data_IF_872009687005
#
_entry.id   IF_872009687005
#
_cell.length_a   1.000
_cell.length_b   1.000
_cell.length_c   1.000
_cell.angle_alpha   90.00
_cell.angle_beta   90.00
_cell.angle_gamma   90.00
#
_symmetry.space_group_name_H-M   'P 1'
#
loop_
_entity.id
_entity.type
_entity.pdbx_description
1 polymer ?
#
# COMPACT_ATOMS: atom_id res chain seq x y z
N UNK A 1 -7.69 7.10 13.54
CA UNK A 1 -7.16 8.12 11.89
C UNK A 1 -7.77 7.46 10.81
N UNK A 2 -7.15 6.57 10.48
CA UNK A 2 -7.34 5.82 9.24
C UNK A 2 -8.40 5.58 8.49
N UNK A 3 -9.29 4.79 9.75
CA UNK A 3 -10.41 4.40 9.52
C UNK A 3 -11.44 5.63 8.47
N UNK A 4 -11.22 6.63 9.62
CA UNK A 4 -12.51 7.93 9.50
C UNK A 4 -11.85 8.59 8.31
N UNK A 5 -10.22 8.99 7.50
CA UNK A 5 -10.17 9.14 6.43
C UNK A 5 -10.71 8.15 5.34
N UNK A 6 -10.37 6.94 5.58
CA UNK A 6 -10.94 6.41 4.43
C UNK A 6 -12.58 6.71 4.00
N UNK A 7 -13.59 6.60 5.16
CA UNK A 7 -14.59 6.98 4.71
C UNK A 7 -14.96 8.45 4.51
N UNK A 8 -13.83 8.65 4.82
CA UNK A 8 -14.43 10.80 4.66
C UNK A 8 -14.17 10.34 2.85
N UNK A 9 -12.94 9.69 2.38
CA UNK A 9 -12.76 9.72 0.73
C UNK A 9 -13.98 8.76 0.30
N UNK A 10 -14.00 7.68 1.03
CA UNK A 10 -15.77 7.02 0.29
C UNK A 10 -16.79 7.75 -0.11
N UNK A 11 -17.01 8.58 0.88
CA UNK A 11 -18.23 9.39 1.02
C UNK A 11 -17.86 10.42 -0.27
N UNK A 12 -16.69 11.43 -0.50
CA UNK A 12 -16.44 12.52 -1.00
C UNK A 12 -16.75 11.59 -2.92
N UNK A 13 -15.79 10.54 -2.80
CA UNK A 13 -16.27 9.64 -4.36
C UNK A 13 -17.49 9.46 -4.53
N UNK A 14 -18.21 8.64 -3.81
CA UNK A 14 -19.31 8.13 -3.65
C UNK A 14 -20.64 9.72 -4.26
N UNK A 15 -20.73 10.72 -3.77
CA UNK A 15 -21.13 11.75 -3.55
C UNK A 15 -21.29 12.33 -4.94
N UNK A 16 -19.89 12.55 -5.51
CA UNK A 16 -19.26 13.04 -6.70
C UNK A 16 -19.52 12.45 -7.90
N UNK A 17 -19.38 11.01 -7.80
CA UNK A 17 -19.11 9.80 -8.67
C UNK A 17 -18.44 10.40 -9.89
N UNK A 18 -17.16 10.61 -9.43
CA UNK A 18 -16.01 10.86 -10.06
C UNK A 18 -14.57 10.47 -9.56
N UNK A 19 -13.57 10.53 -10.55
CA UNK A 19 -12.47 10.43 -9.70
C UNK A 19 -11.69 11.91 -9.25
N UNK A 20 -10.53 11.71 -8.18
CA UNK A 20 -10.29 12.14 -7.34
C UNK A 20 -10.62 13.79 -7.76
N UNK A 21 -10.32 14.28 -8.75
CA UNK A 21 -10.11 16.25 -9.38
C UNK A 21 -11.31 16.47 -9.46
N UNK A 22 -12.18 15.69 -10.35
CA UNK A 22 -13.32 16.06 -10.76
C UNK A 22 -14.19 15.83 -9.59
N UNK A 23 -13.98 15.01 -8.01
CA UNK A 23 -14.79 15.52 -7.39
C UNK A 23 -14.78 16.27 -6.22
N UNK A 24 -13.93 17.05 -5.78
CA UNK A 24 -13.36 18.18 -5.53
C UNK A 24 -13.88 19.02 -6.28
N UNK A 25 -13.95 19.32 -7.48
CA UNK A 25 -14.64 20.34 -8.41
C UNK A 25 -16.00 20.30 -8.64
N UNK A 26 -16.58 18.97 -8.58
CA UNK A 26 -18.32 19.10 -8.53
C UNK A 26 -18.99 19.68 -6.85
N UNK A 27 -18.03 18.88 -6.30
CA UNK A 27 -18.33 18.91 -4.69
C UNK A 27 -18.26 20.78 -4.06
N UNK A 28 -17.26 21.34 -4.62
CA UNK A 28 -16.58 22.48 -4.49
C UNK A 28 -16.20 23.66 -5.10
N UNK A 29 -17.47 24.19 -6.12
CA UNK A 29 -17.12 24.50 -7.72
C UNK A 29 -16.78 25.99 -7.11
N UNK A 30 -15.33 26.49 -8.05
CA UNK A 30 -14.76 28.08 -8.00
C UNK A 30 -14.04 27.99 -6.72
N UNK A 31 -13.31 27.03 -6.21
CA UNK A 31 -12.73 26.60 -5.46
C UNK A 31 -11.45 26.11 -5.45
N UNK A 32 -10.36 26.15 -4.37
CA UNK A 32 -8.69 25.47 -5.13
C UNK A 32 -8.76 24.13 -4.04
N UNK A 33 -10.53 24.19 -4.00
CA UNK A 33 -10.28 21.83 -3.33
C UNK A 33 -10.00 20.97 -4.01
N UNK A 34 -9.92 21.25 -5.22
CA UNK A 34 -9.43 20.46 -6.17
C UNK A 34 -7.96 20.40 -6.37
N UNK A 35 -7.03 21.16 -5.98
CA UNK A 35 -5.79 21.01 -5.48
C UNK A 35 -5.23 19.49 -4.66
N UNK A 36 -6.38 19.08 -4.14
CA UNK A 36 -6.24 18.07 -3.10
C UNK A 36 -6.08 16.65 -4.21
N UNK A 37 -7.08 17.04 -5.11
CA UNK A 37 -7.11 15.74 -5.99
C UNK A 37 -6.02 15.43 -6.55
N UNK A 38 -5.06 16.66 -7.35
CA UNK A 38 -4.13 16.53 -8.02
C UNK A 38 -2.71 16.43 -6.95
N UNK A 39 -3.33 16.43 -5.54
CA UNK A 39 -1.74 16.39 -4.48
C UNK A 39 -2.06 14.53 -4.73
N UNK A 40 -3.42 14.22 -4.56
CA UNK A 40 -3.35 12.66 -4.52
C UNK A 40 -3.11 11.69 -5.88
N UNK A 41 -3.38 12.29 -6.58
CA UNK A 41 -2.72 11.45 -8.42
C UNK A 41 -1.66 12.28 -8.36
N UNK A 42 -0.88 13.19 -7.62
CA UNK A 42 0.55 13.11 -7.79
C UNK A 42 1.26 12.19 -6.40
N UNK A 43 0.75 11.89 -5.40
CA UNK A 43 0.88 10.79 -4.36
C UNK A 43 1.54 9.69 -4.58
N UNK A 44 -0.19 9.05 -5.43
CA UNK A 44 -0.15 7.45 -6.13
C UNK A 44 0.80 7.72 -7.03
N UNK A 45 1.19 8.25 -7.62
CA UNK A 45 1.92 8.09 -9.16
C UNK A 45 3.66 7.87 -9.06
N UNK A 46 4.12 8.98 -7.72
CA UNK A 46 5.25 8.83 -7.16
C UNK A 46 5.37 7.92 -6.11
N UNK A 47 4.02 6.90 -5.49
CA UNK A 47 4.01 5.43 -4.85
C UNK A 47 4.52 4.07 -6.00
N UNK A 48 3.88 4.49 -7.05
CA UNK A 48 4.28 3.71 -8.13
C UNK A 48 5.62 4.04 -8.55
N UNK A 49 6.39 4.87 -8.89
CA UNK A 49 7.44 5.19 -9.42
C UNK A 49 8.74 3.96 -8.50
N UNK A 50 8.29 4.11 -7.63
CA UNK A 50 9.44 3.70 -6.59
C UNK A 50 8.78 1.79 -6.50
N UNK A 51 7.43 1.65 -5.91
CA UNK A 51 6.68 0.39 -5.93
C UNK A 51 6.90 -0.29 -7.01
N UNK A 52 6.30 -0.41 -7.82
CA UNK A 52 7.43 -0.67 -9.16
C UNK A 52 8.48 -1.77 -9.28
N UNK A 53 9.49 -0.77 -8.59
CA UNK A 53 11.16 -1.82 -8.17
C UNK A 53 10.49 -2.80 -7.43
N UNK A 54 10.17 -2.40 -6.24
CA UNK A 54 9.82 -3.13 -4.90
C UNK A 54 9.05 -4.59 -5.52
N UNK A 55 8.17 -3.97 -6.48
CA UNK A 55 7.23 -5.52 -6.92
C UNK A 55 7.53 -6.44 -7.83
N UNK A 56 8.29 -5.34 -8.68
CA UNK A 56 9.77 -6.04 -10.00
C UNK A 56 10.50 -7.13 -8.80
N UNK A 57 11.31 -6.73 -7.90
CA UNK A 57 11.86 -7.97 -7.57
C UNK A 57 11.01 -8.88 -6.47
N UNK A 58 9.93 -8.85 -6.07
CA UNK A 58 9.26 -9.97 -6.15
C UNK A 58 8.79 -10.87 -7.14
N UNK A 59 8.71 -10.09 -8.17
CA UNK A 59 8.69 -11.24 -9.34
C UNK A 59 9.83 -11.81 -9.63
N UNK A 60 10.74 -11.55 -9.81
CA UNK A 60 12.33 -11.77 -10.07
C UNK A 60 12.32 -12.95 -9.04
N UNK A 61 12.17 -13.07 -7.77
CA UNK A 61 11.89 -14.05 -6.91
C UNK A 61 11.32 -15.22 -7.03
N UNK A 62 10.28 -15.08 -7.41
CA UNK A 62 9.31 -15.90 -8.02
C UNK A 62 10.59 -17.23 -8.79
N UNK A 63 10.63 -16.35 -9.86
CA UNK A 63 11.60 -17.57 -10.99
C UNK A 63 13.05 -18.20 -10.50
N UNK A 64 13.44 -17.07 -9.30
CA UNK A 64 14.99 -17.63 -8.46
C UNK A 64 14.32 -18.85 -7.55
N UNK A 65 13.10 -18.41 -7.00
CA UNK A 65 12.64 -20.14 -6.01
C UNK A 65 12.12 -20.83 -7.42
N UNK A 66 11.25 -21.07 -8.00
CA UNK A 66 11.57 -22.03 -9.08
C UNK A 66 12.62 -22.78 -9.67
N UNK A 67 13.25 -22.05 -9.56
CA UNK A 67 14.57 -22.03 -10.48
C UNK A 67 16.00 -22.66 -9.14
N UNK A 68 15.54 -23.12 -8.06
CA UNK A 68 16.25 -23.40 -6.77
C UNK A 68 17.34 -22.95 -6.56
N UNK A 69 17.34 -21.56 -6.87
CA UNK A 69 18.99 -20.52 -6.60
C UNK A 69 18.76 -20.43 -5.22
N UNK A 70 18.44 -20.84 -4.15
CA UNK A 70 18.42 -20.88 -2.94
C UNK A 70 18.07 -22.23 -2.24
N UNK A 71 17.87 -23.08 -2.93
CA UNK A 71 19.17 -24.41 -2.28
C UNK A 71 20.59 -24.43 -1.62
N UNK A 72 19.97 -24.76 -0.49
CA UNK A 72 21.01 -24.66 0.79
C UNK A 72 21.46 -23.19 0.89
N UNK A 73 20.86 -22.36 0.69
CA UNK A 73 21.13 -21.01 1.14
C UNK A 73 22.24 -20.17 2.25
N UNK A 74 23.18 -19.85 1.85
CA UNK A 74 23.68 -18.70 2.83
C UNK A 74 23.73 -17.31 3.09
N UNK A 75 23.96 -16.74 3.95
CA UNK A 75 23.72 -15.24 4.42
C UNK A 75 24.43 -14.83 2.87
N UNK A 76 25.44 -15.20 2.63
CA UNK A 76 26.95 -14.60 1.92
C UNK A 76 25.99 -14.71 0.35
N UNK A 77 25.20 -15.71 -0.13
CA UNK A 77 24.60 -16.18 -1.25
C UNK A 77 23.33 -15.28 -1.57
N UNK A 78 22.33 -15.23 -0.24
CA UNK A 78 21.29 -14.55 -0.59
C UNK A 78 21.42 -12.95 -0.59
N UNK A 79 22.93 -12.65 0.23
CA UNK A 79 23.05 -10.99 0.21
C UNK A 79 23.41 -10.50 -1.37
N UNK A 80 24.38 -11.48 -1.57
CA UNK A 80 24.71 -11.43 -3.09
C UNK A 80 23.66 -11.43 -4.61
N UNK A 81 23.07 -12.83 -3.95
CA UNK A 81 21.40 -12.62 -5.12
C UNK A 81 20.71 -11.21 -5.08
N UNK A 82 20.39 -10.62 -4.05
CA UNK A 82 19.87 -9.37 -3.76
C UNK A 82 20.12 -8.22 -4.31
N UNK A 83 21.29 -8.27 -3.62
CA UNK A 83 22.52 -6.84 -4.51
C UNK A 83 22.84 -6.62 -5.76
N UNK A 84 22.82 -7.87 -6.75
CA UNK A 84 22.84 -7.89 -7.34
C UNK A 84 21.60 -7.76 -8.65
N UNK A 85 20.48 -8.28 -7.80
CA UNK A 85 19.21 -7.91 -8.67
C UNK A 85 18.68 -6.23 -8.38
N UNK A 86 19.08 -5.86 -7.39
CA UNK A 86 19.22 -4.22 -7.55
C UNK A 86 19.95 -3.47 -8.14
N UNK A 87 21.39 -3.66 -7.90
CA UNK A 87 22.67 -2.75 -8.54
C UNK A 87 22.68 -2.84 -9.71
N UNK A 88 22.08 -4.27 -10.36
CA UNK A 88 22.45 -4.56 -12.15
C UNK A 88 21.63 -3.38 -12.89
N UNK A 89 22.42 -3.32 -14.11
CA UNK A 89 22.08 -1.52 -15.06
C UNK A 89 20.72 -2.17 -15.53
N UNK A 90 20.45 -3.26 -16.15
CA UNK A 90 18.97 -3.56 -16.67
C UNK A 90 18.30 -4.42 -15.96
N UNK A 91 18.47 -5.57 -15.29
CA UNK A 91 17.50 -6.77 -14.24
C UNK A 91 16.31 -6.10 -14.01
N UNK A 92 16.44 -4.90 -12.51
CA UNK A 92 15.61 -4.00 -11.76
C UNK A 92 14.47 -3.44 -12.66
N UNK A 93 15.16 -2.96 -13.95
CA UNK A 93 14.37 -2.59 -15.13
C UNK A 93 13.63 -3.27 -15.66
N UNK A 94 14.01 -4.28 -15.72
CA UNK A 94 13.16 -5.86 -16.82
C UNK A 94 12.17 -5.95 -15.61
N UNK A 95 12.08 -6.22 -14.73
CA UNK A 95 10.94 -6.81 -13.73
C UNK A 95 10.43 -5.55 -13.29
N UNK A 96 10.74 -4.12 -13.50
CA UNK A 96 9.84 -3.03 -13.47
C UNK A 96 8.76 -2.99 -14.07
N UNK A 97 9.39 -3.58 -15.50
CA UNK A 97 8.67 -3.15 -16.52
C UNK A 97 7.68 -4.11 -17.03
N UNK A 98 8.01 -5.41 -16.73
CA UNK A 98 7.05 -7.25 -16.83
C UNK A 98 6.02 -6.67 -15.82
N UNK A 99 6.37 -6.23 -14.36
CA UNK A 99 4.96 -6.10 -13.19
C UNK A 99 4.29 -4.86 -13.89
N UNK A 100 4.43 -3.47 -14.51
CA UNK A 100 3.53 -2.56 -14.86
C UNK A 100 3.29 -3.40 -16.24
N UNK A 101 3.54 -3.89 -17.14
CA UNK A 101 2.56 -4.87 -18.09
C UNK A 101 1.33 -5.65 -17.46
N UNK A 102 1.67 -6.32 -16.50
CA UNK A 102 0.55 -6.93 -15.50
C UNK A 102 -0.38 -6.73 -15.44
N UNK A 103 0.38 -5.45 -14.56
CA UNK A 103 -0.84 -4.69 -13.78
C UNK A 103 -1.19 -3.41 -15.02
N UNK A 104 -1.14 -3.06 -15.97
CA UNK A 104 -1.36 -2.69 -17.31
C UNK A 104 -2.61 -2.80 -17.81
N UNK A 105 -2.43 -4.21 -18.05
CA UNK A 105 -3.50 -5.74 -18.57
C UNK A 105 -4.57 -5.66 -17.70
N UNK A 106 -4.26 -5.51 -16.49
CA UNK A 106 -5.86 -5.77 -15.72
C UNK A 106 -6.59 -4.44 -15.96
N UNK A 107 -5.93 -3.29 -15.50
CA UNK A 107 -6.60 -1.70 -15.87
C UNK A 107 -6.98 -1.36 -16.90
N UNK A 108 -6.27 -2.23 -18.17
CA UNK A 108 -7.06 -2.34 -19.52
C UNK A 108 -8.40 -2.86 -19.42
N UNK A 109 -8.08 -3.39 -19.29
CA UNK A 109 -9.72 -5.04 -18.94
C UNK A 109 -10.77 -4.29 -17.82
N UNK A 110 -10.67 -3.32 -17.54
CA UNK A 110 -11.51 -2.00 -16.78
C UNK A 110 -12.05 -2.63 -15.47
N UNK A 111 -12.85 -2.13 -14.63
CA UNK A 111 -12.96 -1.81 -13.55
C UNK A 111 -13.88 -3.66 -13.46
N UNK A 112 -15.04 -4.03 -13.78
CA UNK A 112 -15.82 -5.01 -13.49
C UNK A 112 -14.84 -6.27 -14.06
N UNK A 113 -14.54 -6.35 -15.04
CA UNK A 113 -13.73 -7.64 -15.94
C UNK A 113 -11.90 -7.75 -15.53
N UNK A 114 -11.86 -6.48 -15.12
CA UNK A 114 -10.52 -6.36 -14.98
C UNK A 114 -9.75 -6.19 -13.05
N UNK A 115 -10.30 -5.61 -12.68
CA UNK A 115 -10.09 -4.72 -11.34
C UNK A 115 -11.12 -5.80 -10.33
N UNK A 116 -11.97 -5.88 -10.51
CA UNK A 116 -12.75 -6.94 -9.45
C UNK A 116 -12.64 -8.48 -9.68
N UNK A 117 -12.80 -8.80 -10.83
CA UNK A 117 -12.46 -10.43 -11.64
C UNK A 117 -11.16 -10.23 -10.63
N UNK A 118 -10.02 -10.02 -11.13
CA UNK A 118 -8.58 -10.51 -10.70
C UNK A 118 -8.95 -10.38 -9.19
N UNK A 119 -9.49 -9.61 -8.17
CA UNK A 119 -9.26 -9.07 -6.94
C UNK A 119 -10.19 -10.28 -6.33
N UNK A 120 -11.64 -10.91 -6.85
CA UNK A 120 -12.45 -11.63 -6.57
C UNK A 120 -11.30 -13.00 -6.58
N UNK A 121 -10.75 -13.66 -7.95
CA UNK A 121 -9.85 -14.76 -7.53
C UNK A 121 -8.74 -14.57 -7.19
N UNK A 122 -7.78 -13.83 -6.58
CA UNK A 122 -6.29 -13.41 -6.56
C UNK A 122 -6.64 -13.49 -4.91
N UNK A 123 -7.40 -13.16 -3.83
CA UNK A 123 -7.77 -12.90 -2.69
C UNK A 123 -7.58 -13.93 -1.93
N UNK A 124 -8.90 -15.08 -2.66
CA UNK A 124 -8.96 -16.39 -1.99
C UNK A 124 -7.65 -16.73 -2.17
N UNK A 125 -7.20 -17.04 -3.10
CA UNK A 125 -5.40 -17.71 -3.64
C UNK A 125 -5.14 -17.47 -2.19
N UNK A 126 -4.68 -15.70 -2.29
CA UNK A 126 -3.94 -15.22 -1.46
C UNK A 126 -4.12 -15.97 0.59
N UNK A 127 -5.39 -15.64 0.21
CA UNK A 127 -5.75 -16.59 2.10
C UNK A 127 -5.10 -17.97 1.92
N UNK A 128 -5.50 -18.45 0.64
CA UNK A 128 -5.30 -20.00 1.26
C UNK A 128 -3.43 -20.32 1.50
N UNK A 129 -2.86 -19.77 0.05
CA UNK A 129 -1.40 -19.73 0.12
C UNK A 129 -0.91 -18.94 1.81
N UNK A 130 -1.50 -18.49 2.66
CA UNK A 130 -1.08 -17.42 3.54
C UNK A 130 -1.24 -18.12 4.63
N UNK A 131 -2.19 -19.02 4.65
CA UNK A 131 -2.51 -20.43 5.67
C UNK A 131 -1.75 -21.66 5.66
N UNK A 132 -1.37 -22.05 4.75
CA UNK A 132 -0.44 -23.01 4.51
C UNK A 132 0.86 -22.84 4.99
N UNK A 133 1.17 -21.68 4.63
CA UNK A 133 2.76 -20.67 5.23
C UNK A 133 2.69 -20.72 7.11
N UNK A 134 1.41 -20.60 7.49
CA UNK A 134 1.02 -19.86 8.86
C UNK A 134 1.72 -21.87 9.54
N UNK A 135 0.57 -22.27 9.02
CA UNK A 135 0.89 -24.09 9.70
C UNK A 135 2.30 -24.33 9.19
N UNK A 136 2.55 -24.57 8.48
CA UNK A 136 3.69 -24.36 8.12
C UNK A 136 4.84 -23.64 9.23
N UNK A 137 5.03 -22.47 9.25
CA UNK A 137 5.54 -21.94 10.26
C UNK A 137 5.57 -22.02 12.03
N UNK A 138 4.57 -22.21 12.02
CA UNK A 138 3.89 -22.32 13.58
C UNK A 138 4.13 -24.27 13.98
N UNK A 139 4.38 -25.00 12.64
CA UNK A 139 4.67 -26.63 13.23
C UNK A 139 6.31 -26.50 13.15
N UNK A 140 7.25 -25.97 12.80
CA UNK A 140 8.70 -26.01 13.02
C UNK A 140 9.13 -25.91 14.69
N UNK A 141 10.39 -26.70 14.69
CA UNK A 141 10.84 -26.73 16.25
C UNK A 141 10.96 -25.32 16.83
N UNK A 142 10.93 -24.51 17.75
CA UNK A 142 11.36 -23.11 18.07
C UNK A 142 10.39 -22.13 18.01
N UNK A 143 9.28 -22.70 16.75
CA UNK A 143 8.12 -21.31 16.69
C UNK A 143 7.31 -20.33 17.19
N UNK A 144 7.08 -21.40 18.99
CA UNK A 144 7.11 -20.47 19.86
C UNK A 144 7.34 -19.16 20.33
N UNK A 145 8.94 -19.16 20.01
CA UNK A 145 9.62 -17.72 20.03
C UNK A 145 9.18 -16.57 19.06
N UNK A 146 8.67 -16.99 18.08
CA UNK A 146 8.29 -16.25 17.24
C UNK A 146 6.88 -15.62 17.24
N UNK A 147 5.97 -16.25 17.61
CA UNK A 147 4.80 -16.20 18.25
C UNK A 147 4.81 -15.58 19.26
N UNK A 148 5.33 -15.66 20.11
CA UNK A 148 5.67 -14.79 21.32
C UNK A 148 6.69 -13.61 21.20
N UNK A 149 7.53 -13.52 20.12
CA UNK A 149 7.49 -12.28 19.48
C UNK A 149 6.93 -11.25 19.03
N UNK A 150 5.67 -11.53 18.45
CA UNK A 150 4.51 -11.30 17.40
C UNK A 150 3.81 -10.77 18.48
N UNK A 151 3.29 -11.43 19.18
CA UNK A 151 2.23 -11.01 20.49
C UNK A 151 1.98 -10.37 21.90
N UNK A 152 3.53 -11.25 22.45
CA UNK A 152 3.55 -10.59 23.97
C UNK A 152 3.87 -9.08 24.09
N UNK A 153 2.73 -8.37 24.55
CA UNK A 153 3.31 -6.84 24.12
C UNK A 153 4.43 -6.45 25.10
N UNK A 154 5.83 -5.74 24.49
CA UNK A 154 6.25 -5.33 25.64
C UNK A 154 6.47 -3.81 25.47
N UNK A 155 5.74 -3.61 26.82
CA UNK A 155 5.16 -2.35 26.94
C UNK A 155 6.61 -1.24 27.16
N UNK A 156 7.58 -1.66 27.74
CA UNK A 156 9.01 -0.99 27.90
C UNK A 156 9.44 -0.63 26.38
N UNK A 157 8.84 -1.24 25.24
CA UNK A 157 9.15 -0.46 23.80
C UNK A 157 8.26 0.52 23.40
N UNK A 158 6.99 0.90 24.36
CA UNK A 158 6.44 1.45 23.85
C UNK A 158 6.80 3.13 23.82
N UNK A 159 7.21 3.77 22.90
CA UNK A 159 7.82 5.13 23.12
C UNK A 159 6.69 5.75 22.27
N UNK A 160 6.66 7.32 22.28
CA UNK A 160 6.25 8.06 21.39
C UNK A 160 6.60 7.84 19.73
N UNK A 161 8.21 7.81 19.45
CA UNK A 161 8.74 7.40 18.01
C UNK A 161 7.82 6.30 17.36
N UNK A 162 7.70 5.28 18.13
CA UNK A 162 6.77 3.84 17.71
C UNK A 162 5.49 3.64 17.61
N UNK A 163 4.89 4.55 18.57
CA UNK A 163 3.09 5.30 18.36
C UNK A 163 3.57 5.86 17.04
N UNK A 164 3.99 6.92 16.51
CA UNK A 164 3.72 7.80 15.63
C UNK A 164 4.30 7.10 14.05
N UNK A 165 5.40 6.25 14.33
CA UNK A 165 5.58 5.58 12.96
C UNK A 165 4.51 4.48 12.58
N UNK A 166 3.62 3.66 13.52
CA UNK A 166 2.38 2.72 13.69
C UNK A 166 1.19 3.75 13.42
N UNK A 167 1.38 4.69 13.57
CA UNK A 167 0.04 5.80 12.96
C UNK A 167 0.42 6.25 11.54
N UNK A 168 1.70 6.62 11.07
CA UNK A 168 2.11 6.49 9.72
C UNK A 168 1.69 5.48 8.80
N UNK A 169 2.24 4.11 9.33
CA UNK A 169 1.97 2.97 8.26
C UNK A 169 0.79 2.69 8.18
N UNK A 170 -0.32 2.56 9.14
CA UNK A 170 -1.46 2.95 9.02
C UNK A 170 -2.33 3.71 8.20
N UNK A 171 -1.74 4.70 8.23
CA UNK A 171 -2.17 5.54 6.62
C UNK A 171 -1.80 4.95 5.50
N UNK A 172 -0.42 4.35 5.44
CA UNK A 172 0.26 3.94 4.20
C UNK A 172 -0.66 2.39 3.78
N UNK A 173 -1.21 1.65 4.69
CA UNK A 173 -1.88 0.59 4.70
C UNK A 173 -3.08 0.62 4.16
N UNK A 174 -3.95 1.08 4.66
CA UNK A 174 -5.35 1.99 4.44
C UNK A 174 -4.96 2.57 2.67
N UNK A 175 -4.22 2.50 2.32
CA UNK A 175 -4.01 3.46 0.98
C UNK A 175 -4.86 4.95 1.15
N UNK A 176 -4.66 5.90 2.24
CA UNK A 176 -5.78 6.87 2.18
C UNK A 176 -4.49 8.16 2.38
N UNK A 177 -5.80 9.32 1.66
CA UNK A 177 -4.87 10.18 1.74
C UNK A 177 -3.87 10.68 0.05
N UNK A 178 -4.23 9.35 -0.93
CA UNK A 178 -3.78 9.49 -2.21
C UNK A 178 -4.81 9.20 -3.07
N UNK A 179 -6.31 9.31 -2.95
CA UNK A 179 -7.34 9.79 -4.12
C UNK A 179 -7.58 8.27 -4.39
N UNK A 180 -7.14 7.11 -3.96
CA UNK A 180 -7.40 6.05 -4.28
C UNK A 180 -8.91 5.55 -3.77
N UNK A 181 -9.03 5.63 -2.32
CA UNK A 181 -10.40 5.65 -1.65
C UNK A 181 -11.53 6.77 -2.15
N UNK A 182 -11.14 7.79 -3.01
CA UNK A 182 -11.82 8.67 -3.66
C UNK A 182 -12.30 7.53 -5.06
N UNK A 183 -11.53 7.15 -5.46
CA UNK A 183 -11.73 6.43 -7.26
C UNK A 183 -12.63 5.38 -6.70
N UNK A 184 -12.00 4.36 -5.70
CA UNK A 184 -12.93 3.41 -5.46
C UNK A 184 -14.92 3.84 -4.86
N UNK A 185 -14.69 4.91 -3.59
CA UNK A 185 -15.61 4.93 -3.31
C UNK A 185 -16.50 5.97 -4.43
N UNK A 186 -16.28 6.18 -6.10
CA UNK A 186 -16.95 6.88 -7.11
C UNK A 186 -17.84 5.68 -7.86
N UNK A 187 -17.31 4.51 -7.41
CA UNK A 187 -18.04 3.20 -7.81
C UNK A 187 -18.77 2.67 -7.12
N UNK A 188 -18.99 2.91 -6.16
CA UNK A 188 -20.13 2.91 -5.02
C UNK A 188 -21.32 3.29 -5.24
N UNK A 189 -22.28 1.78 -5.30
CA UNK A 189 -23.67 2.27 -5.66
C UNK A 189 -24.30 2.86 -3.94
N UNK A 190 -25.38 4.13 -4.41
CA UNK A 190 -26.13 4.60 -2.96
C UNK A 190 -26.37 3.67 -1.97
N UNK A 191 -26.52 2.49 -2.41
CA UNK A 191 -27.21 1.26 -1.10
C UNK A 191 -26.07 0.77 0.02
N UNK A 192 -25.05 0.69 -0.77
CA UNK A 192 -23.39 0.39 -0.04
C UNK A 192 -23.11 1.47 1.42
N UNK A 193 -23.51 0.14 2.70
CA UNK A 193 -23.30 0.85 3.85
C UNK A 193 -21.69 1.28 4.16
N UNK A 194 -21.56 2.29 4.07
CA UNK A 194 -19.69 3.15 3.78
C UNK A 194 -18.86 2.30 5.38
N UNK A 195 -19.77 3.11 6.23
CA UNK A 195 -19.05 2.87 8.02
C UNK A 195 -18.59 1.29 8.05
N UNK A 196 -19.68 0.00 8.05
CA UNK A 196 -19.68 -0.95 7.71
C UNK A 196 -18.46 -1.47 6.89
N UNK A 197 -18.29 -1.29 5.71
CA UNK A 197 -17.65 -1.35 4.85
C UNK A 197 -16.10 -0.99 4.61
N UNK A 198 -15.95 0.28 5.35
CA UNK A 198 -14.31 0.62 6.09
C UNK A 198 -13.67 -0.27 7.04
N UNK A 199 -14.91 -0.52 8.42
CA UNK A 199 -14.52 -1.59 9.01
C UNK A 199 -13.95 -2.96 8.40
N UNK A 200 -14.82 -3.12 7.65
CA UNK A 200 -14.50 -4.67 7.03
C UNK A 200 -13.18 -4.59 6.37
N UNK A 201 -12.31 -3.98 5.76
CA UNK A 201 -11.69 -3.26 5.14
C UNK A 201 -10.37 -3.28 6.07
N UNK A 202 -10.46 -2.52 7.22
CA UNK A 202 -9.48 -2.23 8.67
C UNK A 202 -9.37 -4.22 9.09
N UNK A 203 -10.28 -4.07 9.32
CA UNK A 203 -10.18 -5.80 10.07
C UNK A 203 -9.49 -6.95 8.60
N UNK A 204 -9.88 -6.80 7.54
CA UNK A 204 -9.13 -7.57 6.70
C UNK A 204 -7.82 -7.63 6.68
N UNK A 205 -7.20 -6.21 6.50
CA UNK A 205 -6.02 -5.83 6.38
C UNK A 205 -5.05 -5.77 7.55
N UNK A 206 -5.58 -5.73 9.25
CA UNK A 206 -4.79 -6.22 10.27
C UNK A 206 -5.03 -7.51 9.98
N UNK A 207 -5.59 -8.64 9.97
CA UNK A 207 -6.12 -10.27 9.63
C UNK A 207 -4.87 -10.32 9.02
N UNK A 208 -4.87 -10.11 7.73
CA UNK A 208 -3.85 -10.46 6.87
C UNK A 208 -2.40 -9.99 7.34
N UNK A 209 -2.21 -9.28 7.51
CA UNK A 209 -1.14 -8.77 8.23
C UNK A 209 -0.62 -9.68 9.57
N UNK A 210 -1.60 -9.92 10.01
CA UNK A 210 -1.04 -10.48 11.50
C UNK A 210 -0.56 -11.79 10.70
N UNK A 211 -1.56 -12.86 9.72
CA UNK A 211 -1.31 -13.70 8.77
C UNK A 211 0.12 -13.51 8.30
N UNK A 212 0.54 -12.58 8.31
CA UNK A 212 1.62 -12.36 6.99
C UNK A 212 3.14 -12.54 8.67
N UNK A 213 2.99 -11.98 9.54
CA UNK A 213 3.55 -11.89 10.54
C UNK A 213 3.88 -13.24 11.14
N UNK A 214 2.63 -14.04 11.31
CA UNK A 214 2.89 -15.83 11.18
C UNK A 214 3.62 -16.51 10.51
N UNK A 215 3.52 -16.24 9.44
CA UNK A 215 4.03 -16.88 8.35
C UNK A 215 5.40 -16.59 8.28
N UNK A 216 5.97 -15.38 8.71
CA UNK A 216 7.34 -14.82 8.66
C UNK A 216 8.07 -15.38 10.25
N UNK A 217 7.76 -14.89 11.33
CA UNK A 217 8.08 -14.51 12.99
C UNK A 217 8.23 -15.81 13.47
N UNK A 218 7.75 -16.45 13.24
CA UNK A 218 8.10 -18.37 13.97
C UNK A 218 8.74 -18.70 13.09
N UNK A 219 9.05 -18.98 11.65
CA UNK A 219 10.33 -19.10 10.84
C UNK A 219 11.34 -18.77 10.76
N UNK A 220 11.49 -17.36 11.11
CA UNK A 220 12.90 -17.08 11.50
C UNK A 220 13.25 -16.99 12.86
N UNK A 221 12.76 -17.27 13.76
CA UNK A 221 13.09 -17.80 15.12
C UNK A 221 13.32 -18.99 15.11
N UNK A 222 12.17 -20.00 14.59
CA UNK A 222 12.88 -21.48 14.66
C UNK A 222 14.20 -21.82 14.11
N UNK A 223 14.64 -20.69 13.05
CA UNK A 223 15.67 -20.79 12.59
C UNK A 223 17.74 -20.11 13.07
N UNK A 224 17.11 -19.15 14.19
CA UNK A 224 17.82 -18.28 14.59
C UNK A 224 18.51 -17.23 14.08
N UNK A 225 17.32 -16.92 13.24
CA UNK A 225 17.63 -15.65 12.45
C UNK A 225 16.95 -13.88 13.17
N UNK A 226 17.99 -13.07 12.95
CA UNK A 226 17.10 -11.89 13.64
C UNK A 226 15.89 -11.37 12.62
N UNK A 227 14.83 -10.53 13.34
CA UNK A 227 13.92 -10.28 13.01
C UNK A 227 13.89 -8.97 11.81
N UNK A 228 15.18 -7.88 12.11
CA UNK A 228 15.52 -6.45 11.83
C UNK A 228 16.03 -6.65 10.78
N UNK A 229 15.66 -6.60 9.52
CA UNK A 229 16.53 -6.19 8.45
C UNK A 229 15.84 -5.71 7.21
N UNK A 230 14.71 -4.56 7.26
CA UNK A 230 13.93 -4.12 6.42
C UNK A 230 13.67 -4.79 5.44
N UNK A 231 13.87 -4.10 3.82
CA UNK A 231 13.74 -4.95 2.87
C UNK A 231 14.29 -6.19 2.78
N UNK A 232 15.51 -6.05 3.57
CA UNK A 232 16.51 -7.06 3.64
C UNK A 232 15.17 -8.43 4.15
N UNK A 233 14.80 -8.53 5.05
CA UNK A 233 13.83 -9.62 5.84
C UNK A 233 13.23 -10.67 4.90
N UNK A 234 12.53 -9.96 3.89
CA UNK A 234 11.88 -10.52 2.86
C UNK A 234 12.63 -10.74 1.11
N UNK A 235 13.73 -10.18 1.28
CA UNK A 235 14.39 -10.59 0.19
C UNK A 235 16.07 -11.51 0.59
N UNK A 236 16.58 -11.45 1.83
CA UNK A 236 17.67 -12.54 2.59
C UNK A 236 17.13 -13.21 3.49
N UNK A 237 16.76 -13.16 4.49
CA UNK A 237 16.67 -13.59 5.59
C UNK A 237 15.13 -14.55 5.09
N UNK A 238 14.43 -14.76 4.24
CA UNK A 238 12.91 -15.31 3.79
C UNK A 238 13.48 -16.74 3.34
N UNK A 239 14.14 -16.65 1.81
CA UNK A 239 15.23 -17.31 1.68
C UNK A 239 16.00 -18.68 2.27
N UNK A 240 16.66 -17.96 3.03
CA UNK A 240 17.74 -18.46 4.04
C UNK A 240 17.08 -19.40 4.52
N UNK A 241 15.36 -19.11 5.27
CA UNK A 241 14.90 -19.30 6.56
C UNK A 241 13.90 -20.48 5.55
N UNK A 242 13.80 -20.60 4.71
CA UNK A 242 12.88 -22.01 3.74
C UNK A 242 13.86 -22.74 3.43
N UNK A 243 14.96 -22.37 2.95
CA UNK A 243 16.25 -23.44 2.78
C UNK A 243 16.51 -23.98 3.24
N UNK A 244 16.22 -24.18 4.55
CA UNK A 244 16.17 -25.16 5.82
C UNK A 244 15.22 -26.15 5.82
N UNK A 245 14.06 -25.66 5.18
CA UNK A 245 12.99 -26.60 6.22
C UNK A 245 12.66 -27.92 4.39
N UNK A 246 12.79 -28.72 4.48
CA UNK A 246 11.87 -29.96 3.71
C UNK A 246 10.96 -29.51 2.84
N UNK A 247 11.33 -29.69 1.55
CA UNK A 247 10.07 -28.90 0.73
C UNK A 247 10.41 -27.39 0.39
N UNK A 248 11.30 -26.96 1.04
CA UNK A 248 11.60 -25.36 1.05
C UNK A 248 11.26 -24.44 0.27
N UNK A 249 11.92 -25.33 -0.95
CA UNK A 249 11.70 -24.50 -2.37
C UNK A 249 10.78 -24.02 -2.64
N UNK A 250 9.28 -24.76 -2.63
CA UNK A 250 7.80 -25.00 -2.98
C UNK A 250 7.27 -23.79 -1.95
N UNK A 251 8.02 -23.94 -0.92
CA UNK A 251 6.93 -22.88 0.41
C UNK A 251 7.33 -21.60 -0.29
N UNK A 252 8.71 -21.67 -0.20
CA UNK A 252 9.83 -20.10 -1.12
C UNK A 252 8.65 -19.52 -2.20
N UNK A 253 8.57 -20.33 -3.27
CA UNK A 253 7.77 -20.30 -4.24
C UNK A 253 6.77 -19.63 -4.24
N UNK A 254 5.74 -20.37 -3.27
CA UNK A 254 4.23 -19.51 -3.35
C UNK A 254 4.08 -18.85 -2.24
N UNK A 255 5.24 -18.53 -1.34
CA UNK A 255 5.18 -17.19 -0.29
C UNK A 255 5.54 -15.80 -1.37
N UNK A 256 6.22 -15.83 -2.68
CA UNK A 256 6.46 -14.83 -3.33
C UNK A 256 5.70 -14.84 -4.26
N UNK A 257 4.95 -15.94 -4.71
CA UNK A 257 3.83 -15.88 -5.37
C UNK A 257 2.57 -15.28 -4.67
N UNK A 258 2.39 -15.38 -3.49
CA UNK A 258 1.31 -14.53 -2.22
C UNK A 258 1.96 -13.27 -2.66
N UNK A 259 2.92 -12.55 -2.08
CA UNK A 259 3.57 -11.44 -2.13
C UNK A 259 3.39 -10.72 -3.54
N UNK A 260 3.81 -11.34 -4.35
CA UNK A 260 3.65 -10.85 -6.00
C UNK A 260 2.05 -10.68 -6.26
N UNK A 261 0.88 -11.55 -5.71
CA UNK A 261 -0.88 -11.23 -5.84
C UNK A 261 -0.88 -10.13 -4.74
N UNK A 262 -0.42 -9.50 -3.54
CA UNK A 262 -0.22 -8.63 -2.70
C UNK A 262 0.30 -7.47 -3.43
N UNK A 263 0.97 -7.02 -4.04
CA UNK A 263 1.69 -6.00 -4.66
C UNK A 263 1.06 -5.84 -6.12
N UNK A 264 0.30 -6.98 -6.88
CA UNK A 264 -0.12 -6.95 -8.17
C UNK A 264 -1.50 -6.08 -7.77
N UNK A 265 -2.50 -6.59 -6.37
CA UNK A 265 -3.32 -5.51 -6.35
C UNK A 265 -3.21 -4.53 -5.57
N UNK A 266 -2.05 -4.39 -4.88
CA UNK A 266 -2.20 -2.79 -4.29
C UNK A 266 -1.40 -1.92 -5.33
N UNK A 267 -0.68 -2.10 -6.49
CA UNK A 267 -0.33 -1.24 -7.87
C UNK A 267 -1.69 -1.17 -8.64
N UNK A 268 -2.58 -2.28 -8.54
CA UNK A 268 -4.07 -2.21 -9.38
C UNK A 268 -5.00 -0.52 -9.07
N UNK A 269 -4.79 -0.53 -7.67
CA UNK A 269 -5.12 0.48 -7.15
C UNK A 269 -4.89 1.61 -6.99
N UNK A 270 -3.45 2.00 -6.99
CA UNK A 270 -2.68 3.05 -7.30
C UNK A 270 -2.84 3.57 -9.19
N UNK A 271 -2.56 3.00 -9.64
CA UNK A 271 -2.26 3.07 -11.03
C UNK A 271 -3.67 3.64 -11.51
N UNK A 272 -4.49 2.97 -11.01
CA UNK A 272 -5.87 3.42 -11.23
C UNK A 272 -7.04 4.84 -10.98
N UNK A 273 -5.74 5.55 -10.24
CA UNK A 273 -5.89 6.73 -9.34
C UNK A 273 -5.48 7.78 -10.83
N UNK A 274 -4.26 7.88 -11.79
CA UNK A 274 -3.94 8.38 -12.43
C UNK A 274 -4.79 8.38 -14.13
N UNK A 275 -5.41 6.85 -13.97
CA UNK A 275 -6.03 6.81 -15.28
C UNK A 275 -7.76 6.83 -15.17
N UNK A 276 -7.99 7.00 -14.12
CA UNK A 276 -9.33 8.00 -13.92
C UNK A 276 -9.33 8.61 -14.80
N UNK A 277 -8.50 9.63 -13.54
CA UNK A 277 -8.30 11.60 -14.03
C UNK A 277 -8.04 11.30 -15.70
N UNK A 278 -7.15 10.42 -16.52
CA UNK A 278 -7.03 10.61 -17.57
C UNK A 278 -8.25 10.71 -18.44
N UNK A 279 -9.24 9.47 -18.34
CA UNK A 279 -10.42 9.25 -18.94
C UNK A 279 -11.37 10.47 -18.34
N UNK A 280 -11.75 10.54 -17.61
CA UNK A 280 -12.62 11.66 -16.95
C UNK A 280 -12.45 12.85 -17.21
N UNK A 281 -11.41 13.73 -16.85
CA UNK A 281 -11.33 14.72 -17.06
C UNK A 281 -10.26 15.25 -18.55
N UNK A 282 -9.66 14.51 -19.14
CA UNK A 282 -8.90 14.62 -20.61
C UNK A 282 -9.73 13.88 -21.60
N UNK A 283 -10.66 13.02 -21.07
CA UNK A 283 -11.20 12.12 -22.08
C UNK A 283 -10.44 11.62 -23.43
N UNK A 284 -9.03 10.81 -22.67
CA UNK A 284 -8.80 9.53 -23.25
C UNK A 284 -9.51 8.58 -23.15
N UNK A 285 -8.93 7.46 -24.27
CA UNK A 285 -9.95 5.88 -23.85
C UNK A 285 -9.04 5.34 -22.84
N UNK A 286 -10.07 4.86 -22.03
CA UNK A 286 -8.73 3.92 -21.05
C UNK A 286 -7.92 3.33 -21.45
N UNK A 287 -7.50 2.57 -22.44
CA UNK A 287 -6.29 2.25 -23.42
C UNK A 287 -5.12 3.06 -23.15
N UNK A 288 -5.48 4.16 -24.10
CA UNK A 288 -4.36 5.44 -24.18
C UNK A 288 -4.12 5.78 -22.57
N UNK A 289 -5.10 6.00 -21.39
CA UNK A 289 -4.80 6.70 -20.47
C UNK A 289 -3.83 5.95 -19.68
N UNK A 290 -4.08 4.25 -19.64
CA UNK A 290 -3.35 3.11 -18.97
C UNK A 290 -1.82 3.26 -19.57
N UNK A 291 -1.57 3.62 -20.87
CA UNK A 291 -0.52 3.36 -21.55
C UNK A 291 0.45 4.35 -21.28
N UNK A 292 -0.30 6.03 -21.52
CA UNK A 292 0.36 7.22 -21.07
C UNK A 292 1.20 7.30 -19.30
N UNK A 293 -0.18 6.68 -18.64
CA UNK A 293 0.49 6.54 -17.25
C UNK A 293 1.82 5.47 -17.03
N UNK A 294 1.47 4.09 -17.37
CA UNK A 294 2.39 3.12 -17.10
C UNK A 294 3.54 3.50 -17.94
N UNK A 295 3.93 4.31 -19.30
CA UNK A 295 4.79 4.84 -19.78
C UNK A 295 5.72 5.80 -19.06
N UNK A 296 5.02 6.83 -18.24
CA UNK A 296 5.54 7.96 -17.56
C UNK A 296 6.10 7.17 -15.93
N UNK A 297 5.49 5.93 -15.54
CA UNK A 297 5.81 5.19 -14.61
C UNK A 297 6.95 4.68 -14.73
N UNK A 298 6.62 3.66 -16.23
CA UNK A 298 8.44 3.37 -16.12
C UNK A 298 9.40 3.74 -16.96
N UNK A 299 9.01 5.43 -17.27
CA UNK A 299 10.37 6.14 -17.70
C UNK A 299 11.25 6.73 -15.93
N UNK A 300 9.96 7.49 -15.64
CA UNK A 300 10.69 8.01 -14.23
C UNK A 300 10.43 7.37 -13.25
N UNK A 301 10.11 6.17 -13.16
CA UNK A 301 10.56 5.09 -11.71
C UNK A 301 11.61 4.32 -12.02
N UNK A 302 12.12 4.33 -13.51
CA UNK A 302 13.26 3.83 -13.51
C UNK A 302 14.83 4.16 -12.75
N UNK A 303 14.34 5.69 -12.75
CA UNK A 303 15.34 6.66 -11.95
C UNK A 303 15.07 5.96 -10.25
N UNK A 304 14.00 5.94 -9.88
CA UNK A 304 13.84 4.87 -8.19
C UNK A 304 14.56 3.60 -8.91
N UNK A 305 14.42 2.46 -9.08
CA UNK A 305 14.81 1.30 -9.88
C UNK A 305 16.34 1.62 -9.75
N UNK A 306 17.13 2.57 -10.30
CA UNK A 306 18.56 2.53 -10.55
C UNK A 306 18.87 3.13 -8.92
N UNK A 307 18.53 3.59 -8.40
CA UNK A 307 18.93 4.05 -7.11
C UNK A 307 18.30 3.29 -5.82
N UNK A 308 18.12 2.25 -6.42
CA UNK A 308 17.72 1.76 -5.07
C UNK A 308 18.54 1.60 -3.50
N UNK A 309 19.86 1.33 -4.41
CA UNK A 309 20.73 0.82 -3.60
C UNK A 309 22.10 1.72 -3.93
N UNK A 310 23.22 2.21 -2.82
CA UNK A 310 23.87 3.58 -3.18
C UNK A 310 25.18 3.11 -4.35
N UNK A 311 25.09 1.44 -4.65
CA UNK A 311 25.93 1.02 -5.56
C UNK A 311 25.09 0.99 -6.72
N UNK A 312 23.96 1.29 -6.75
CA UNK A 312 23.24 1.15 -8.06
C UNK A 312 24.01 2.62 -8.97
N UNK A 313 23.35 2.56 -10.29
CA UNK A 313 23.93 3.33 -11.36
C UNK A 313 23.50 4.84 -10.71
N UNK A 314 22.52 4.96 -9.99
CA UNK A 314 21.73 5.91 -9.85
C UNK A 314 22.42 6.41 -8.22
N UNK A 315 22.52 5.56 -7.61
CA UNK A 315 22.51 5.34 -6.43
C UNK A 315 23.43 6.30 -5.58
N UNK A 316 24.33 7.06 -6.57
CA UNK A 316 25.30 8.06 -5.89
C UNK A 316 24.80 9.39 -6.10
N UNK A 317 23.89 9.68 -6.86
CA UNK A 317 22.98 10.87 -7.17
C UNK A 317 22.14 10.92 -5.94
N UNK A 318 22.37 12.00 -5.37
CA UNK A 318 21.03 12.65 -3.98
C UNK A 318 20.62 13.84 -3.86
N UNK A 319 19.53 13.85 -4.46
CA UNK A 319 18.70 14.99 -4.40
C UNK A 319 17.89 15.05 -2.83
N UNK A 320 18.28 16.24 -2.02
CA UNK A 320 18.29 16.77 -0.56
C UNK A 320 18.42 15.43 -0.08
N UNK A 321 19.48 15.08 0.06
CA UNK A 321 20.15 14.10 1.12
C UNK A 321 19.99 12.74 0.65
N UNK A 322 18.88 12.56 -0.56
CA UNK A 322 18.34 11.38 -0.65
C UNK A 322 18.18 10.81 -2.05
N UNK A 323 18.44 9.26 -2.30
CA UNK A 323 18.75 8.69 -3.76
C UNK A 323 16.78 9.13 -4.45
N UNK A 324 16.89 8.77 -5.49
CA UNK A 324 15.08 9.22 -6.09
C UNK A 324 14.27 8.11 -5.51
N UNK A 325 14.70 6.55 -5.41
CA UNK A 325 13.87 5.68 -4.30
C UNK A 325 13.22 6.38 -3.08
N UNK A 326 13.92 6.92 -2.13
CA UNK A 326 13.79 7.49 -1.17
C UNK A 326 13.42 8.87 -1.42
N UNK A 327 13.44 9.42 -2.37
CA UNK A 327 12.86 11.25 -2.64
C UNK A 327 11.47 10.98 -2.86
N UNK A 328 11.29 9.67 -3.64
CA UNK A 328 9.77 9.64 -4.11
C UNK A 328 9.08 8.83 -2.53
N UNK A 329 9.50 8.43 -2.36
CA UNK A 329 8.79 7.39 -1.18
C UNK A 329 8.54 8.69 -0.06
N UNK A 330 9.93 9.42 0.30
CA UNK A 330 9.04 10.25 1.08
C UNK A 330 8.30 11.40 0.42
N UNK A 331 8.44 12.04 -0.13
CA UNK A 331 7.53 13.05 -1.03
C UNK A 331 5.98 12.71 -0.73
N UNK A 332 5.95 11.39 -1.20
CA UNK A 332 4.45 10.70 -1.62
C UNK A 332 4.22 9.99 0.27
N UNK A 333 5.00 9.75 1.24
CA UNK A 333 4.67 8.81 2.23
C UNK A 333 4.53 9.59 3.35
N UNK A 334 5.61 10.57 3.56
CA UNK A 334 5.69 11.49 4.65
C UNK A 334 5.04 12.86 4.48
N UNK A 335 4.85 13.20 3.40
CA UNK A 335 4.47 14.70 2.74
C UNK A 335 2.93 14.98 2.25
N UNK A 336 2.64 13.99 1.02
CA UNK A 336 1.60 14.23 0.35
C UNK A 336 0.44 13.13 1.04
N UNK A 337 0.47 12.48 1.36
CA UNK A 337 -0.69 11.45 1.85
C UNK A 337 -1.47 11.68 3.54
N UNK A 338 -0.20 12.44 4.29
CA UNK A 338 -0.23 13.30 5.67
C UNK A 338 -1.19 14.63 4.91
N UNK A 339 -0.94 15.32 4.10
CA UNK A 339 -1.92 16.78 4.02
C UNK A 339 -2.92 15.66 2.93
N UNK A 340 -2.77 15.29 2.05
CA UNK A 340 -3.98 14.56 1.50
C UNK A 340 -5.13 14.14 2.36
N UNK A 341 -4.73 13.20 3.56
CA UNK A 341 -5.68 13.05 4.74
C UNK A 341 -6.08 13.99 5.41
N UNK A 342 -5.37 15.05 5.74
CA UNK A 342 -5.68 16.15 6.73
C UNK A 342 -7.17 17.73 5.70
N UNK A 343 -7.00 17.48 4.68
CA UNK A 343 -7.42 18.06 3.96
C UNK A 343 -8.55 17.24 3.73
N UNK A 344 -8.77 15.97 3.84
CA UNK A 344 -10.18 15.51 3.23
C UNK A 344 -10.91 15.96 4.05
N UNK A 345 -10.51 15.25 5.21
CA UNK A 345 -11.23 15.24 6.99
C UNK A 345 -11.59 16.64 7.03
N UNK A 346 -10.78 18.17 6.66
CA UNK A 346 -11.39 19.43 6.92
C UNK A 346 -12.55 19.55 5.45
N UNK A 347 -12.12 19.07 5.00
CA UNK A 347 -13.36 18.77 3.49
C UNK A 347 -15.00 18.58 4.20
N UNK A 348 -15.15 17.18 3.79
CA UNK A 348 -15.48 16.84 5.29
C UNK A 348 -16.56 17.57 6.38
N UNK A 349 -16.06 17.79 7.06
CA UNK A 349 -16.53 18.91 8.15
C UNK A 349 -16.95 20.44 7.97
N UNK A 350 -16.10 20.89 7.29
CA UNK A 350 -15.98 22.30 6.98
C UNK A 350 -16.69 22.79 5.41
N UNK A 351 -16.67 22.14 4.55
CA UNK A 351 -16.90 22.19 3.09
C UNK A 351 -18.28 21.30 2.90
N UNK A 352 -18.28 20.16 3.32
CA UNK A 352 -19.44 19.11 3.02
C UNK A 352 -20.45 19.18 3.75
N UNK A 353 -20.15 19.29 5.22
CA UNK A 353 -21.15 19.94 6.18
C UNK A 353 -21.38 18.40 6.96
N UNK A 354 -22.21 18.52 8.19
CA UNK A 354 -22.82 17.51 9.33
C UNK A 354 -24.28 16.90 8.31
N UNK A 355 -24.84 17.46 7.62
CA UNK A 355 -26.03 17.14 7.25
C UNK A 355 -25.88 16.31 6.12
N UNK A 356 -24.77 16.83 4.89
CA UNK A 356 -24.79 16.40 3.94
C UNK A 356 -23.50 14.20 3.90
N UNK A 357 -23.20 14.71 5.07
CA UNK A 357 -22.15 13.55 5.48
C UNK A 357 -23.47 12.36 6.46
N UNK A 358 -24.44 13.32 6.77
CA UNK A 358 -25.23 12.24 7.58
C UNK A 358 -26.39 11.10 6.32
N UNK A 359 -26.61 12.04 5.72
CA UNK A 359 -27.49 11.51 4.47
C UNK A 359 -26.74 10.49 3.91
N UNK A 360 -24.93 10.93 3.41
CA UNK A 360 -24.46 10.23 3.01
C UNK A 360 -23.86 8.58 3.74
N UNK A 361 -23.90 8.57 4.99
CA UNK A 361 -23.63 7.34 5.71
C UNK A 361 -24.25 6.82 6.58
N UNK A 362 -25.76 7.30 6.13
CA UNK A 362 -27.16 6.72 6.63
C UNK A 362 -27.86 6.07 5.76
N UNK A 363 -27.07 6.24 4.54
CA UNK A 363 -28.36 6.00 3.17
C UNK A 363 -29.27 6.68 3.27
N UNK A 364 -29.19 7.72 3.22
CA UNK A 364 -30.97 8.63 3.25
C UNK A 364 -31.76 7.80 4.40
N UNK A 365 -31.24 7.37 5.36
CA UNK A 365 -32.11 7.44 6.80
C UNK A 365 -32.26 5.81 6.58
N UNK A 366 -32.28 5.36 5.56
CA UNK A 366 -32.57 3.97 5.27
C UNK A 366 -31.51 2.59 6.31
N UNK A 367 -30.22 3.25 7.14
CA UNK A 367 -29.26 2.35 8.05
C UNK A 367 -30.30 3.42 9.29
N UNK A 368 -30.34 2.52 10.74
CA UNK A 368 -30.48 2.88 11.68
C UNK A 368 -29.30 3.28 12.50
N UNK A 369 -28.18 4.12 12.47
CA UNK A 369 -26.90 4.07 12.71
C UNK A 369 -26.17 5.66 13.27
N UNK A 370 -27.32 6.28 13.94
CA UNK A 370 -26.96 7.66 14.16
C UNK A 370 -25.45 8.22 15.57
N UNK A 371 -26.18 7.02 16.10
CA UNK A 371 -24.54 7.19 17.16
C UNK A 371 -23.37 6.85 16.29
N UNK A 372 -23.26 6.05 15.34
CA UNK A 372 -21.85 6.02 14.42
C UNK A 372 -21.84 7.10 13.63
N UNK A 373 -22.50 7.34 13.45
CA UNK A 373 -22.36 9.30 12.06
C UNK A 373 -21.66 10.13 13.40
N UNK A 374 -22.66 10.18 14.45
CA UNK A 374 -22.30 10.95 15.32
C UNK A 374 -20.49 10.56 16.19
N UNK A 375 -20.60 9.90 16.32
CA UNK A 375 -19.31 9.44 16.84
C UNK A 375 -18.14 9.62 15.83
N UNK A 376 -18.49 9.14 14.45
CA UNK A 376 -17.47 9.45 13.01
C UNK A 376 -17.39 11.15 12.89
N UNK A 377 -18.39 11.79 13.16
CA UNK A 377 -18.38 13.08 12.59
C UNK A 377 -17.16 13.75 14.09
N UNK A 378 -17.49 13.22 15.37
CA UNK A 378 -16.32 14.05 16.32
C UNK A 378 -15.22 13.42 15.79
N UNK A 379 -14.65 12.13 15.48
CA UNK A 379 -13.52 11.70 15.51
C UNK A 379 -12.89 12.29 14.36
N UNK A 380 -13.86 12.75 13.22
CA UNK A 380 -13.30 13.63 11.88
C UNK A 380 -12.77 14.90 12.52
N UNK A 381 -13.97 15.12 13.13
CA UNK A 381 -13.12 17.02 13.52
C UNK A 381 -12.43 17.34 14.44
N UNK A 382 -12.06 16.34 15.11
CA UNK A 382 -11.46 16.77 16.54
C UNK A 382 -10.08 16.12 16.18
N UNK A 383 -10.93 14.04 16.18
CA UNK A 383 -9.46 13.49 16.09
C UNK A 383 -8.14 12.94 15.41
N UNK A 384 -9.08 12.95 14.32
CA UNK A 384 -8.42 13.02 13.01
C UNK A 384 -7.11 13.93 12.34
N UNK A 385 -7.70 15.39 12.53
CA UNK A 385 -7.25 16.38 12.02
C UNK A 385 -5.53 16.47 13.26
N UNK A 386 -5.66 16.59 14.33
CA UNK A 386 -4.67 16.40 15.49
C UNK A 386 -3.98 14.90 15.17
N UNK A 387 -4.44 13.96 15.40
CA UNK A 387 -3.10 13.04 14.80
C UNK A 387 -2.37 12.69 13.53
N UNK A 388 -3.45 13.47 12.44
CA UNK A 388 -2.40 14.00 11.20
C UNK A 388 -1.89 14.88 11.12
N UNK A 389 -2.06 15.64 11.97
CA UNK A 389 -0.86 17.02 11.93
C UNK A 389 0.37 15.93 13.16
N UNK A 390 -0.14 15.44 13.75
CA UNK A 390 1.44 15.06 15.06
C UNK A 390 2.21 14.10 14.04
N UNK A 391 1.46 13.33 13.28
CA UNK A 391 2.09 12.42 11.80
C UNK A 391 2.74 13.44 11.02
N UNK A 392 2.52 14.52 10.58
CA UNK A 392 3.32 14.75 9.36
C UNK A 392 3.96 16.15 10.29
N UNK A 393 3.87 16.68 11.55
CA UNK A 393 4.82 17.45 11.72
C UNK A 393 6.34 16.28 12.32
N UNK A 394 6.29 15.08 12.77
CA UNK A 394 7.11 14.13 12.94
C UNK A 394 8.05 13.94 11.65
N UNK A 395 7.42 13.60 11.07
CA UNK A 395 7.22 12.93 9.38
C UNK A 395 8.57 13.94 8.62
N UNK A 396 8.07 15.37 9.01
CA UNK A 396 9.05 16.21 8.57
C UNK A 396 9.79 17.18 9.19
N UNK A 397 10.34 16.01 10.44
CA UNK A 397 11.39 16.49 11.49
C UNK A 397 11.09 17.47 12.32
N UNK A 398 9.92 18.30 11.98
CA UNK A 398 9.56 19.33 13.27
C UNK A 398 9.69 19.01 14.53
N UNK A 399 9.07 18.02 14.87
CA UNK A 399 8.89 17.17 16.37
C UNK A 399 9.95 15.92 16.13
N UNK A 400 11.42 15.91 16.73
CA UNK A 400 11.92 15.26 17.30
C UNK A 400 11.56 15.02 18.42
N UNK A 401 11.21 13.04 18.84
CA UNK A 401 11.06 12.87 19.57
C UNK A 401 11.83 11.55 20.46
#
# INVERSE_FOLDING_TARGET
AGVPVMVSEFVIGRRANSNPVGAFKKLAPNTAWHAIGYSGIAASFLIMLFYTSVAGWVYSYIFRAISGSFINASPEMTKGVFRNLITSNYEPIIWQIIVLIVVSSIIIAGVQRGIERMTKTLMPILFVLLLLCDIRALTLPGALNGVEFLFKPDFTKLTREVIIIALGLAFFKLSVGMGTMVTYGSYFDKSQNLPGTAVKVALSDILVSMMAGLAIFPAVFAFGFEPDAGPGLLFITIPMVFSKMPLGNILLTIFFLLTAIAATTAMMSLLEVPVAYLVEERGFSRIKATLISAAAIAILGSTASLSADTESLLGGIKTFGKTFFDLYDYISSNILMPIGGLFTVIFIVWVLGKTDLEMELSNDGQLNNKGVVDLFYTIVKYISPLLIIIIFLNSIGVLQF
#
